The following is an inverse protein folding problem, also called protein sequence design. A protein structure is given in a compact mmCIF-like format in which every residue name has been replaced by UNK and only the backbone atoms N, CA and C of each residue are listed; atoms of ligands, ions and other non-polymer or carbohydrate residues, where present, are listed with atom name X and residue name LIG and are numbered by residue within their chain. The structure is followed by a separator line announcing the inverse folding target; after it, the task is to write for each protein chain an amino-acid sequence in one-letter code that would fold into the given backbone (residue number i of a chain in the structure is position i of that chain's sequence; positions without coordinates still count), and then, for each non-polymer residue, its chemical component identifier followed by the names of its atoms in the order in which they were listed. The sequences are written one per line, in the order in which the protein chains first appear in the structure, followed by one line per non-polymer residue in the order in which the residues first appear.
data_IF_464952429637
#
_entry.id   IF_464952429637
#
_cell.length_a   1.000
_cell.length_b   1.000
_cell.length_c   1.000
_cell.angle_alpha   90.00
_cell.angle_beta   90.00
_cell.angle_gamma   90.00
#
_symmetry.space_group_name_H-M   'P 1'
#
loop_
_entity.id
_entity.type
_entity.pdbx_description
1 polymer ?
#
# COMPACT_ATOMS: atom_id res chain seq x y z
N UNK A 1 4.30 -9.03 -2.34
CA UNK A 1 3.47 -10.24 -2.84
C UNK A 1 2.20 -10.20 -1.80
N UNK A 2 1.27 -10.94 -3.02
CA UNK A 2 -0.07 -11.95 -2.65
C UNK A 2 0.29 -12.81 -3.63
N UNK A 3 0.16 -14.00 -2.82
CA UNK A 3 -0.72 -14.89 -3.54
C UNK A 3 -2.01 -14.97 -3.89
N UNK A 4 -2.80 -15.27 -4.88
CA UNK A 4 -4.18 -15.69 -5.19
C UNK A 4 -4.24 -16.91 -5.61
N UNK A 5 -5.41 -17.87 -5.26
CA UNK A 5 -5.83 -19.01 -5.13
C UNK A 5 -7.09 -19.23 -5.21
N UNK A 6 -7.33 -20.53 -5.96
CA UNK A 6 -9.27 -20.73 -5.58
C UNK A 6 -9.04 -21.09 -4.07
N UNK A 7 -10.55 -20.45 -3.85
CA UNK A 7 -11.01 -20.19 -2.78
C UNK A 7 -11.75 -21.82 -1.74
N UNK A 8 -10.40 -21.48 -0.58
CA UNK A 8 -10.49 -22.53 0.51
C UNK A 8 -11.07 -21.88 1.35
N UNK A 9 -12.09 -22.56 2.54
CA UNK A 9 -12.90 -22.82 3.71
C UNK A 9 -11.94 -23.11 4.72
N UNK A 10 -11.30 -21.72 5.32
CA UNK A 10 -10.51 -22.22 6.53
C UNK A 10 -11.32 -21.43 7.96
N UNK A 11 -12.11 -22.74 9.06
CA UNK A 11 -11.39 -21.48 10.42
C UNK A 11 -13.53 -20.61 9.95
N UNK A 12 -14.40 -21.25 8.98
CA UNK A 12 -15.73 -20.80 8.98
C UNK A 12 -15.65 -19.56 8.37
N UNK A 13 -14.13 -19.22 7.30
CA UNK A 13 -13.96 -18.25 6.26
C UNK A 13 -13.31 -18.63 5.57
N UNK A 14 -13.81 -18.35 4.26
CA UNK A 14 -13.83 -18.64 2.78
C UNK A 14 -12.47 -17.06 2.33
N UNK A 15 -11.54 -18.23 1.80
CA UNK A 15 -10.01 -17.49 2.03
C UNK A 15 -9.83 -17.75 0.55
N UNK A 16 -9.01 -16.71 -0.08
CA UNK A 16 -8.64 -16.58 -1.63
C UNK A 16 -7.16 -16.03 -2.07
N UNK A 17 -6.85 -15.46 -0.79
CA UNK A 17 -5.41 -14.60 -0.90
C UNK A 17 -4.58 -15.24 0.12
N UNK A 18 -3.37 -15.11 0.06
CA UNK A 18 -2.44 -14.69 1.62
C UNK A 18 -0.80 -13.57 0.73
N UNK A 19 -0.59 -13.19 2.02
CA UNK A 19 0.61 -12.33 2.06
C UNK A 19 2.13 -13.04 1.87
N UNK A 20 2.87 -12.92 0.96
CA UNK A 20 3.76 -13.87 0.87
C UNK A 20 4.83 -12.87 1.25
N UNK A 21 4.59 -11.86 1.78
CA UNK A 21 5.37 -10.75 2.63
C UNK A 21 6.58 -10.25 1.81
N UNK A 22 7.38 -11.09 1.46
CA UNK A 22 8.86 -10.11 0.61
C UNK A 22 9.09 -11.34 -0.47
N UNK A 23 10.51 -10.85 -1.22
CA UNK A 23 11.12 -12.10 -1.98
C UNK A 23 11.36 -13.34 -1.58
N UNK A 24 12.41 -12.89 -0.36
CA UNK A 24 12.82 -14.15 0.12
C UNK A 24 12.28 -15.51 0.64
N UNK A 25 10.46 -15.06 0.94
CA UNK A 25 9.88 -16.04 0.73
C UNK A 25 9.18 -17.00 0.06
N UNK A 26 8.91 -15.75 -1.32
CA UNK A 26 8.57 -16.53 -2.46
C UNK A 26 9.99 -17.54 -3.04
N UNK A 27 10.99 -17.60 -3.20
CA UNK A 27 12.09 -18.10 -3.65
C UNK A 27 12.10 -19.29 -2.70
N UNK A 28 11.91 -18.65 -1.29
CA UNK A 28 11.93 -20.26 -0.05
C UNK A 28 10.90 -21.17 -0.58
N UNK A 29 9.51 -20.71 -0.69
CA UNK A 29 8.72 -22.02 -0.94
C UNK A 29 8.62 -22.00 -2.39
N UNK A 30 9.73 -21.51 -3.02
CA UNK A 30 9.80 -21.85 -4.98
C UNK A 30 8.34 -21.59 -5.83
N UNK A 31 7.87 -20.60 -5.07
CA UNK A 31 6.18 -20.31 -5.67
C UNK A 31 6.19 -20.46 -7.06
N UNK A 32 5.53 -20.59 -7.93
CA UNK A 32 4.91 -20.61 -9.41
C UNK A 32 3.48 -20.45 -9.80
N UNK A 33 3.35 -20.05 -10.75
CA UNK A 33 1.70 -20.11 -10.94
C UNK A 33 1.39 -21.14 -11.48
N UNK A 34 0.11 -21.41 -11.00
CA UNK A 34 -0.58 -22.79 -11.03
C UNK A 34 -0.17 -24.09 -10.01
N UNK A 35 1.03 -23.70 -8.79
CA UNK A 35 1.53 -24.60 -7.86
C UNK A 35 -0.16 -24.64 -7.14
N UNK A 36 0.63 -26.28 -6.26
CA UNK A 36 -0.23 -26.49 -5.18
C UNK A 36 -0.03 -26.05 -3.80
N UNK A 37 -0.59 -25.26 -2.97
CA UNK A 37 0.22 -24.84 -2.02
C UNK A 37 -1.08 -25.47 -0.78
N UNK A 38 -0.34 -25.42 0.82
CA UNK A 38 -1.12 -25.56 1.78
C UNK A 38 -1.35 -24.07 2.62
N UNK A 39 -2.42 -23.56 2.85
CA UNK A 39 -2.50 -22.17 3.61
C UNK A 39 -3.47 -22.67 4.72
N UNK A 40 -3.01 -21.79 6.00
CA UNK A 40 -3.48 -21.58 7.35
C UNK A 40 -3.44 -19.93 7.47
N UNK A 41 -4.56 -19.94 8.69
CA UNK A 41 -4.86 -18.46 9.53
C UNK A 41 -3.40 -18.27 10.57
N UNK A 42 -2.54 -17.56 10.52
CA UNK A 42 -1.92 -17.29 11.56
C UNK A 42 -2.91 -16.40 12.55
N UNK A 43 -2.12 -16.52 13.72
CA UNK A 43 -2.91 -15.79 14.60
C UNK A 43 -4.69 -16.01 14.53
N UNK A 44 -5.80 -16.42 14.11
CA UNK A 44 -6.88 -17.25 13.58
C UNK A 44 -7.38 -16.27 12.43
N UNK A 45 -6.56 -15.43 12.09
CA UNK A 45 -7.23 -13.70 11.61
C UNK A 45 -6.17 -14.12 10.24
N UNK A 46 -5.20 -13.85 10.12
CA UNK A 46 -4.07 -13.67 8.76
C UNK A 46 -4.00 -14.92 7.74
N UNK A 47 -4.39 -14.91 6.32
CA UNK A 47 -4.12 -16.14 5.58
C UNK A 47 -2.45 -16.30 5.21
N UNK A 48 -1.69 -17.50 5.79
CA UNK A 48 -0.46 -17.28 5.32
C UNK A 48 -0.40 -18.54 4.27
N UNK A 49 0.54 -19.00 3.61
CA UNK A 49 0.90 -20.32 2.95
C UNK A 49 2.05 -20.71 4.17
N UNK A 50 1.39 -21.85 4.51
CA UNK A 50 2.21 -22.75 4.92
C UNK A 50 3.34 -23.66 4.28
N UNK A 51 3.24 -24.08 3.04
CA UNK A 51 3.91 -24.96 2.29
C UNK A 51 3.56 -24.74 0.64
N UNK A 52 4.38 -25.36 0.16
CA UNK A 52 4.16 -25.30 -1.74
C UNK A 52 4.61 -26.56 -1.99
N UNK A 53 3.48 -27.37 -2.44
CA UNK A 53 3.71 -29.30 -2.59
C UNK A 53 4.08 -29.15 -3.70
N UNK A 54 4.05 -28.27 -4.70
CA UNK A 54 4.47 -28.20 -6.30
C UNK A 54 5.75 -28.00 -6.79
N UNK A 55 6.42 -26.69 -5.69
CA UNK A 55 7.52 -26.39 -6.19
C UNK A 55 8.45 -26.06 -7.31
N UNK A 56 7.00 -25.47 -8.25
CA UNK A 56 7.81 -25.05 -9.65
C UNK A 56 8.64 -24.41 -10.18
N UNK A 57 9.24 -23.12 -9.03
CA UNK A 57 9.67 -22.21 -8.91
C UNK A 57 9.63 -21.12 -10.38
N UNK A 58 8.58 -21.18 -10.99
CA UNK A 58 8.15 -20.52 -12.14
C UNK A 58 8.00 -18.88 -12.24
N UNK A 59 7.63 -18.56 -11.15
CA UNK A 59 7.53 -16.98 -11.04
C UNK A 59 8.65 -16.06 -11.58
N UNK A 60 8.37 -15.50 -12.51
CA UNK A 60 9.11 -14.48 -12.74
C UNK A 60 9.01 -12.97 -12.09
N UNK A 61 9.93 -12.69 -11.69
CA UNK A 61 9.75 -11.21 -10.98
C UNK A 61 9.66 -10.35 -11.86
N UNK A 62 8.95 -9.47 -12.00
CA UNK A 62 8.63 -7.81 -12.81
C UNK A 62 9.73 -7.41 -12.32
N UNK A 63 10.25 -7.19 -13.55
CA UNK A 63 11.88 -6.33 -13.99
C UNK A 63 11.38 -4.43 -14.19
N UNK A 64 9.64 -4.48 -14.45
CA UNK A 64 9.50 -3.02 -14.51
C UNK A 64 7.88 -2.91 -13.69
N UNK A 65 8.27 -1.50 -13.02
CA UNK A 65 7.33 -1.06 -11.78
C UNK A 65 6.10 -0.65 -12.29
N UNK A 66 4.71 -1.23 -11.55
CA UNK A 66 3.35 -1.44 -12.56
C UNK A 66 2.69 -0.33 -12.62
N UNK A 67 3.28 0.73 -11.45
CA UNK A 67 2.94 1.52 -11.44
C UNK A 67 3.24 3.30 -11.97
N UNK A 68 4.81 3.03 -12.34
CA UNK A 68 5.08 3.70 -13.40
C UNK A 68 6.28 3.23 -14.74
N UNK A 69 5.98 2.15 -15.04
CA UNK A 69 6.87 1.56 -16.36
C UNK A 69 8.34 1.37 -15.89
N UNK A 70 9.22 2.20 -15.02
CA UNK A 70 10.16 2.06 -14.61
C UNK A 70 11.19 0.82 -14.12
N UNK A 71 12.37 0.66 -14.46
CA UNK A 71 13.05 -0.66 -13.96
C UNK A 71 13.00 -0.96 -12.21
N UNK A 72 12.75 -2.16 -12.34
CA UNK A 72 12.75 -2.79 -10.67
C UNK A 72 14.04 -2.98 -10.14
N UNK A 73 14.42 -2.88 -8.61
CA UNK A 73 15.50 -4.01 -8.72
C UNK A 73 15.37 -4.65 -6.80
N UNK A 74 15.82 -5.60 -7.22
CA UNK A 74 16.14 -6.86 -5.62
C UNK A 74 16.80 -5.86 -4.81
N UNK A 75 17.08 -5.88 -3.53
CA UNK A 75 17.29 -5.16 -2.92
C UNK A 75 17.30 -5.58 -1.49
N UNK A 76 18.15 -6.13 -0.37
CA UNK A 76 18.54 -7.01 0.80
C UNK A 76 18.55 -5.65 1.53
N UNK A 77 18.17 -6.01 2.34
CA UNK A 77 17.96 -5.32 3.84
C UNK A 77 17.67 -6.33 5.27
N UNK A 78 18.52 -6.72 6.00
CA UNK A 78 19.15 -7.75 7.29
C UNK A 78 18.63 -8.67 6.85
N UNK A 79 19.01 -9.49 5.74
CA UNK A 79 18.92 -11.09 5.34
C UNK A 79 17.18 -10.66 4.20
N UNK A 80 16.86 -10.08 4.16
CA UNK A 80 15.18 -10.12 3.64
C UNK A 80 15.49 -8.94 2.47
N UNK A 81 14.99 -9.61 1.27
CA UNK A 81 15.05 -9.78 0.22
C UNK A 81 13.53 -8.76 -0.91
N UNK A 82 13.53 -7.74 -0.87
CA UNK A 82 12.54 -7.17 -1.56
C UNK A 82 12.47 -6.08 -2.70
N UNK A 83 11.25 -6.11 -3.40
CA UNK A 83 11.57 -5.69 -4.92
C UNK A 83 11.30 -4.31 -4.43
N UNK A 84 12.18 -3.28 -5.25
CA UNK A 84 11.74 -2.01 -5.28
C UNK A 84 11.76 -1.30 -6.93
N UNK A 85 10.94 -0.56 -6.65
CA UNK A 85 11.44 0.75 -8.01
C UNK A 85 12.21 1.31 -8.09
N UNK A 86 12.99 1.58 -8.86
CA UNK A 86 13.81 2.18 -8.84
C UNK A 86 13.69 3.99 -9.36
N UNK A 87 12.70 4.58 -9.60
CA UNK A 87 11.94 5.55 -9.87
C UNK A 87 12.21 6.56 -8.50
N UNK A 88 12.73 7.58 -8.72
CA UNK A 88 12.45 8.12 -7.24
C UNK A 88 11.02 9.23 -7.11
N UNK A 89 10.31 9.55 -8.28
CA UNK A 89 9.54 9.87 -8.44
C UNK A 89 8.34 9.18 -8.90
N UNK A 90 8.38 8.14 -8.50
CA UNK A 90 6.98 7.02 -8.42
C UNK A 90 5.74 7.31 -7.76
N UNK A 91 4.77 7.53 -8.57
CA UNK A 91 4.11 8.03 -8.17
C UNK A 91 3.07 7.08 -6.71
N UNK A 92 3.24 6.10 -7.12
CA UNK A 92 3.02 4.79 -5.77
C UNK A 92 4.05 5.19 -4.68
N UNK A 93 5.85 5.44 -4.92
CA UNK A 93 6.30 6.27 -3.67
C UNK A 93 5.82 7.48 -3.21
N UNK A 94 5.46 8.47 -3.60
CA UNK A 94 4.96 9.37 -3.24
C UNK A 94 3.33 9.64 -2.93
N UNK A 95 2.64 8.45 -3.02
CA UNK A 95 1.82 8.63 -2.40
C UNK A 95 1.77 7.72 -0.89
N UNK A 96 2.69 6.74 -0.70
CA UNK A 96 3.26 6.14 0.33
C UNK A 96 3.99 7.26 1.21
N UNK A 97 4.73 8.21 0.80
CA UNK A 97 6.04 9.20 1.95
C UNK A 97 4.50 10.33 2.12
N UNK A 98 3.66 10.34 1.43
CA UNK A 98 2.85 11.46 1.82
C UNK A 98 2.12 10.67 3.20
N UNK A 99 1.26 9.14 2.89
CA UNK A 99 0.45 8.49 4.39
C UNK A 99 1.50 8.31 5.18
N UNK A 100 3.02 8.61 5.42
CA UNK A 100 3.91 7.97 6.29
C UNK A 100 3.90 9.47 6.95
N UNK A 101 3.67 10.60 6.13
CA UNK A 101 3.96 11.97 6.86
C UNK A 101 2.55 12.08 7.68
N UNK A 102 1.46 11.88 6.57
CA UNK A 102 0.10 11.79 8.00
C UNK A 102 -0.35 10.96 8.50
N UNK A 103 0.58 10.12 8.94
CA UNK A 103 0.40 9.09 9.67
C UNK A 103 0.62 9.55 11.35
N UNK A 104 -0.43 8.80 12.18
CA UNK A 104 -0.20 8.93 13.91
C UNK A 104 1.30 9.24 14.11
N UNK A 105 1.92 8.42 13.82
CA UNK A 105 3.61 8.55 14.38
C UNK A 105 4.50 9.51 13.56
N UNK A 106 3.86 10.46 13.09
CA UNK A 106 4.31 11.61 12.11
C UNK A 106 3.19 12.89 12.56
N UNK A 107 2.66 13.60 11.39
CA UNK A 107 1.94 14.58 12.00
C UNK A 107 0.24 14.18 12.15
N UNK A 108 0.20 12.91 12.18
CA UNK A 108 -1.48 12.53 12.52
C UNK A 108 -2.51 13.20 12.34
N UNK A 109 -2.45 13.26 10.89
CA UNK A 109 -3.57 14.29 10.10
C UNK A 109 -4.51 13.11 9.53
N UNK A 110 -5.70 13.35 10.28
CA UNK A 110 -7.02 12.21 10.35
C UNK A 110 -7.77 12.69 9.02
N UNK A 111 -8.37 11.58 8.35
CA UNK A 111 -9.03 12.22 6.80
C UNK A 111 -8.02 12.09 5.47
N UNK A 112 -6.42 11.76 5.53
CA UNK A 112 -5.87 11.82 4.33
C UNK A 112 -5.22 10.13 4.07
N UNK A 113 -6.02 9.24 4.21
CA UNK A 113 -5.98 7.81 3.42
C UNK A 113 -4.89 8.12 2.63
N UNK A 114 -4.19 7.00 2.19
CA UNK A 114 -3.39 6.40 0.92
C UNK A 114 -4.32 6.83 0.14
N UNK A 115 -6.00 6.41 0.24
CA UNK A 115 -6.94 6.10 -1.42
C UNK A 115 -7.15 7.59 -1.27
N UNK A 116 -7.53 8.71 -0.25
CA UNK A 116 -7.64 9.87 -0.62
C UNK A 116 -6.32 10.78 -0.93
N UNK A 117 -5.13 10.60 -0.32
CA UNK A 117 -3.85 11.21 -1.21
C UNK A 117 -3.58 10.73 -2.51
N UNK A 118 -4.16 10.07 -3.10
CA UNK A 118 -4.31 9.65 -4.55
C UNK A 118 -5.03 10.16 -5.27
N UNK A 119 -6.26 10.35 -4.60
CA UNK A 119 -7.16 11.24 -5.59
C UNK A 119 -7.00 12.65 -5.68
N UNK A 120 -6.21 13.17 -5.05
CA UNK A 120 -5.56 14.60 -4.31
C UNK A 120 -4.47 14.79 -5.59
N UNK A 121 -3.46 13.88 -5.41
CA UNK A 121 -1.95 13.48 -6.42
C UNK A 121 -3.01 13.38 -7.87
N UNK A 122 -3.79 12.94 -7.69
CA UNK A 122 -4.40 12.72 -9.18
C UNK A 122 -5.18 13.42 -9.80
N UNK A 123 -5.60 14.51 -9.10
CA UNK A 123 -6.04 16.20 -9.22
C UNK A 123 -5.43 17.24 -9.52
N UNK A 124 -3.95 16.44 -9.08
CA UNK A 124 -2.94 17.98 -8.94
C UNK A 124 -3.14 18.98 -7.61
N UNK A 125 -3.74 18.57 -6.72
CA UNK A 125 -4.27 19.11 -5.69
C UNK A 125 -3.10 19.08 -4.53
N UNK A 126 -2.33 18.10 -4.85
CA UNK A 126 -1.39 17.72 -3.86
C UNK A 126 0.01 17.46 -4.59
N UNK A 127 1.14 18.44 -4.94
CA UNK A 127 2.66 17.82 -5.35
C UNK A 127 3.67 17.85 -4.15
N UNK A 128 3.71 18.43 -3.02
CA UNK A 128 4.61 18.32 -2.31
C UNK A 128 4.11 18.09 -0.75
N UNK A 129 4.33 18.89 0.00
CA UNK A 129 4.34 18.51 1.36
C UNK A 129 3.42 19.84 2.22
N UNK A 130 3.90 20.93 1.37
CA UNK A 130 3.54 22.15 1.62
C UNK A 130 2.14 22.19 1.42
N UNK A 131 1.53 21.61 -0.05
CA UNK A 131 0.78 21.53 -0.54
C UNK A 131 -0.99 21.04 0.25
N UNK A 132 -0.35 20.21 1.08
CA UNK A 132 -1.09 19.24 2.38
C UNK A 132 -1.82 20.82 2.65
N UNK A 133 -1.51 21.26 3.76
CA UNK A 133 -1.63 22.31 4.19
C UNK A 133 -2.44 23.43 3.39
N UNK A 134 -2.51 23.46 2.21
CA UNK A 134 -3.13 24.76 1.42
C UNK A 134 -4.01 24.26 0.65
N UNK A 135 -4.72 22.73 1.13
CA UNK A 135 -5.74 21.77 0.48
C UNK A 135 -6.98 22.63 0.48
N UNK A 136 -7.73 23.48 1.05
CA UNK A 136 -8.15 24.43 1.56
C UNK A 136 -9.00 25.60 0.76
N UNK A 137 -7.74 25.26 -0.33
CA UNK A 137 -7.89 26.44 -1.70
C UNK A 137 -8.79 25.71 -2.56
N UNK A 138 -9.13 24.51 -2.65
CA UNK A 138 -9.30 23.47 -3.70
C UNK A 138 -10.82 22.57 -2.79
N UNK A 139 -11.68 23.72 -1.68
CA UNK A 139 -12.41 23.38 -1.16
C UNK A 139 -14.07 22.89 -1.97
N UNK A 140 -14.11 23.30 -2.58
CA UNK A 140 -15.02 23.47 -3.77
C UNK A 140 -15.16 22.30 -4.67
N UNK A 141 -13.88 21.79 -5.15
CA UNK A 141 -13.94 20.59 -5.44
C UNK A 141 -13.55 19.33 -4.82
N UNK A 142 -12.99 19.39 -3.91
CA UNK A 142 -12.60 18.52 -3.16
C UNK A 142 -14.29 18.22 -2.30
N UNK A 143 -15.24 18.87 -1.80
CA UNK A 143 -16.68 18.68 -1.87
C UNK A 143 -17.67 18.06 -2.83
N UNK A 144 -17.11 17.58 -3.92
CA UNK A 144 -17.99 17.49 -4.84
C UNK A 144 -17.29 15.40 -5.31
N UNK A 145 -16.17 15.54 -4.54
CA UNK A 145 -15.74 14.02 -4.99
C UNK A 145 -16.39 13.25 -4.38
N UNK A 146 -16.57 12.03 -5.26
CA UNK A 146 -17.46 10.50 -4.53
C UNK A 146 -16.37 10.52 -3.46
N UNK A 147 -17.05 10.14 -2.23
CA UNK A 147 -16.93 9.86 -0.78
C UNK A 147 -16.25 11.13 0.04
N UNK A 148 -16.55 12.38 -0.59
CA UNK A 148 -15.88 13.05 0.38
C UNK A 148 -17.28 13.97 0.42
N UNK A 149 -17.67 15.20 1.37
CA UNK A 149 -18.51 15.90 1.58
C UNK A 149 -17.91 17.06 2.54
N UNK A 150 -18.82 17.90 2.63
CA UNK A 150 -18.79 19.22 3.74
C UNK A 150 -17.87 18.48 5.47
N UNK A 151 -18.49 17.86 5.51
CA UNK A 151 -18.30 17.33 6.87
C UNK A 151 -16.71 16.37 6.90
N UNK A 152 -16.67 15.57 5.72
CA UNK A 152 -15.13 14.73 5.71
C UNK A 152 -14.56 16.10 5.50
N UNK A 153 -14.42 16.91 4.90
CA UNK A 153 -13.99 18.36 4.49
C UNK A 153 -13.52 19.07 5.99
N UNK A 154 -14.33 19.64 6.57
CA UNK A 154 -14.27 20.08 7.58
C UNK A 154 -13.29 19.27 8.87
N UNK A 155 -13.65 17.90 8.90
CA UNK A 155 -12.85 17.26 9.62
C UNK A 155 -10.97 17.40 9.77
N UNK A 156 -10.98 17.15 7.67
CA UNK A 156 -9.61 16.92 7.67
C UNK A 156 -9.38 18.39 7.84
N UNK A 157 -9.78 19.64 7.49
CA UNK A 157 -9.13 21.03 8.32
C UNK A 157 -8.90 21.52 9.30
N UNK A 158 -9.70 20.87 10.20
CA UNK A 158 -9.43 20.56 11.89
C UNK A 158 -8.20 19.70 12.02
N UNK A 159 -8.39 18.74 11.35
CA UNK A 159 -7.33 18.14 11.81
C UNK A 159 -5.26 18.54 11.30
N UNK A 160 -5.41 19.37 10.25
CA UNK A 160 -4.46 19.75 9.61
C UNK A 160 -4.15 21.34 10.53
N UNK A 161 -5.22 21.93 11.02
CA UNK A 161 -5.06 23.32 11.95
C UNK A 161 -4.26 22.88 13.22
N UNK A 162 -4.57 21.41 13.85
CA UNK A 162 -3.88 20.90 14.66
C UNK A 162 -2.77 20.33 14.46
N UNK A 163 -2.30 19.94 13.28
CA UNK A 163 -1.29 19.63 12.88
C UNK A 163 -0.17 21.02 12.47
N UNK A 164 -0.70 21.74 11.97
CA UNK A 164 0.04 23.24 12.41
C UNK A 164 1.07 23.49 13.67
N UNK A 165 -0.43 23.51 14.63
CA UNK A 165 0.44 23.75 15.96
C UNK A 165 1.58 22.77 16.32
N UNK A 166 1.52 21.63 16.27
CA UNK A 166 2.72 20.73 16.37
C UNK A 166 3.68 21.09 16.39
N UNK A 167 4.61 21.78 17.26
CA UNK A 167 5.97 21.73 17.47
C UNK A 167 6.66 20.37 17.06
N UNK A 168 7.60 20.55 16.64
CA UNK A 168 8.68 19.22 16.56
C UNK A 168 9.70 19.42 17.72
#
# INVERSE_FOLDING_TARGET
PVAVFEPVELEGTTVSRASVHNVSILKELQLGIGDTITVYKANMIIPQIAENLTRSSKLEIPDTCPACGHGTQIQKVNDVEALYCTNPDCAAKKIKSFALFASRDAMNIDGLSEATLEKFIARGFIHDFGDIFEIGKHRDEIVEMDGFGEKSFENLMTSLDKAKETTL
#
